data_IF_236200765569
#
_entry.id   IF_236200765569
#
_cell.length_a   1.000
_cell.length_b   1.000
_cell.length_c   1.000
_cell.angle_alpha   90.00
_cell.angle_beta   90.00
_cell.angle_gamma   90.00
#
_symmetry.space_group_name_H-M   'P 1'
#
loop_
_entity.id
_entity.type
_entity.pdbx_description
1 polymer ?
#
# COMPACT_ATOMS: atom_id res chain seq x y z
N UNK A 1 -3.25 -7.89 -17.50
CA UNK A 1 -3.59 -6.96 -16.74
C UNK A 1 -5.20 -6.98 -16.79
N UNK A 2 -5.45 -7.02 -15.79
CA UNK A 2 -7.96 -6.01 -15.61
C UNK A 2 -7.84 -4.95 -15.11
N UNK A 3 -8.92 -4.71 -15.85
CA UNK A 3 -9.40 -3.17 -14.76
C UNK A 3 -10.90 -3.21 -14.71
N UNK A 4 -10.99 -2.43 -13.50
CA UNK A 4 -12.46 -2.43 -12.71
C UNK A 4 -12.69 -1.05 -13.26
N UNK A 5 -14.22 -0.65 -13.06
CA UNK A 5 -14.82 1.01 -13.48
C UNK A 5 -15.24 0.65 -12.44
N UNK A 6 -15.37 1.80 -11.50
CA UNK A 6 -15.69 2.30 -10.28
C UNK A 6 -16.44 3.63 -10.22
N UNK A 7 -17.28 4.34 -9.12
CA UNK A 7 -17.17 5.81 -9.09
C UNK A 7 -16.72 6.88 -9.20
N UNK A 8 -15.16 6.37 -8.90
CA UNK A 8 -13.50 7.16 -9.00
C UNK A 8 -13.18 7.54 -10.00
N UNK A 9 -13.18 6.08 -10.91
CA UNK A 9 -11.98 5.50 -12.40
C UNK A 9 -12.30 4.44 -12.50
N UNK A 10 -11.50 4.35 -13.66
CA UNK A 10 -10.73 2.77 -14.02
C UNK A 10 -9.42 2.56 -12.68
N UNK A 11 -9.64 1.35 -12.52
CA UNK A 11 -8.28 0.82 -11.75
C UNK A 11 -7.78 -0.59 -12.45
N UNK A 12 -6.73 -0.14 -12.69
CA UNK A 12 -5.81 -1.42 -13.25
C UNK A 12 -5.34 -2.42 -11.94
N UNK A 13 -5.38 -3.97 -12.20
CA UNK A 13 -5.09 -4.77 -11.44
C UNK A 13 -4.14 -5.60 -12.12
N UNK A 14 -3.44 -6.88 -11.41
CA UNK A 14 -2.72 -8.13 -11.86
C UNK A 14 -3.56 -9.36 -10.56
N UNK A 15 -4.77 -9.96 -11.40
CA UNK A 15 -4.93 -11.23 -10.77
C UNK A 15 -3.86 -12.74 -10.99
N UNK A 16 -3.99 -13.17 -10.08
CA UNK A 16 -3.10 -14.37 -10.06
C UNK A 16 -3.70 -15.64 -9.17
N UNK A 17 -3.71 -16.93 -9.17
CA UNK A 17 -4.04 -17.88 -8.95
C UNK A 17 -5.63 -18.15 -9.06
N UNK A 18 -6.19 -19.04 -8.69
CA UNK A 18 -7.73 -19.89 -8.61
C UNK A 18 -8.54 -18.88 -8.52
N UNK A 19 -9.87 -18.39 -9.09
CA UNK A 19 -10.87 -17.24 -9.15
C UNK A 19 -11.24 -18.10 -7.72
N UNK A 20 -11.84 -19.15 -7.44
CA UNK A 20 -12.39 -19.49 -6.30
C UNK A 20 -11.68 -19.99 -4.90
N UNK A 21 -9.89 -19.73 -4.99
CA UNK A 21 -9.51 -19.49 -3.92
C UNK A 21 -10.07 -18.08 -3.10
N UNK A 22 -9.11 -18.47 -1.82
CA UNK A 22 -9.72 -16.94 -0.88
C UNK A 22 -9.20 -15.69 -1.37
N UNK A 23 -9.54 -14.43 -1.23
CA UNK A 23 -8.92 -13.44 -2.01
C UNK A 23 -7.69 -12.77 -1.14
N UNK A 24 -6.62 -12.30 -1.65
CA UNK A 24 -5.60 -11.77 -1.34
C UNK A 24 -5.51 -9.91 -1.96
N UNK A 25 -5.66 -9.00 -1.17
CA UNK A 25 -5.90 -8.31 -2.18
C UNK A 25 -4.52 -7.14 -1.29
N UNK A 26 -3.75 -6.42 -1.83
CA UNK A 26 -2.33 -6.03 -1.99
C UNK A 26 -2.72 -4.66 -2.15
N UNK A 27 -2.24 -3.40 -0.65
CA UNK A 27 -1.66 -2.26 -1.36
C UNK A 27 -0.58 -1.49 -1.34
N UNK A 28 -0.30 -0.65 -1.89
CA UNK A 28 1.01 -0.58 -2.12
C UNK A 28 1.22 0.83 -1.71
N UNK A 29 1.93 1.51 -1.10
CA UNK A 29 2.23 2.41 -0.83
C UNK A 29 2.92 3.62 -1.87
N UNK A 30 3.38 5.08 -1.58
CA UNK A 30 3.44 6.41 -2.60
C UNK A 30 3.91 6.10 -3.24
N UNK A 31 3.77 6.57 -4.80
CA UNK A 31 4.20 6.48 -6.08
C UNK A 31 5.08 5.08 -6.19
N UNK A 32 4.29 3.79 -6.09
CA UNK A 32 4.46 2.62 -5.98
C UNK A 32 3.42 2.09 -6.99
N UNK A 33 3.17 0.77 -7.15
CA UNK A 33 2.19 0.19 -8.31
C UNK A 33 2.51 -1.37 -7.48
N UNK A 34 1.09 -1.78 -8.01
CA UNK A 34 0.70 -3.00 -8.01
C UNK A 34 2.31 -4.54 -8.10
N UNK A 35 3.03 -4.29 -9.25
CA UNK A 35 4.09 -5.56 -9.65
C UNK A 35 4.65 -5.18 -8.79
N UNK A 36 4.99 -4.67 -7.32
CA UNK A 36 5.46 -4.47 -6.24
C UNK A 36 5.12 -5.77 -5.65
N UNK A 37 4.17 -6.91 -5.22
CA UNK A 37 3.74 -7.42 -4.90
C UNK A 37 4.27 -9.01 -5.29
N UNK A 38 4.30 -9.00 -7.14
CA UNK A 38 4.42 -10.06 -8.26
C UNK A 38 4.98 -11.60 -7.57
N UNK A 39 5.83 -11.87 -6.88
CA UNK A 39 6.76 -12.67 -6.36
C UNK A 39 5.95 -13.19 -4.99
N UNK A 40 5.22 -12.51 -4.31
CA UNK A 40 4.40 -12.74 -3.25
C UNK A 40 2.92 -13.46 -4.14
N UNK A 41 2.39 -12.73 -4.83
CA UNK A 41 1.39 -13.22 -5.50
C UNK A 41 2.23 -14.80 -6.03
N UNK A 42 2.56 -14.55 -6.69
CA UNK A 42 3.00 -16.30 -7.39
C UNK A 42 2.89 -17.16 -6.19
N UNK A 43 3.87 -17.33 -5.24
CA UNK A 43 3.53 -18.22 -3.96
C UNK A 43 2.51 -18.46 -3.38
N UNK A 44 1.72 -17.53 -3.08
CA UNK A 44 0.62 -17.42 -2.75
C UNK A 44 -0.51 -18.12 -3.58
N UNK A 45 -0.65 -17.56 -4.59
CA UNK A 45 -1.33 -18.59 -5.67
C UNK A 45 -1.49 -20.02 -6.27
N UNK A 46 0.29 -20.26 -5.93
CA UNK A 46 0.84 -21.76 -5.74
C UNK A 46 0.11 -22.62 -4.77
N UNK A 47 -0.31 -21.70 -3.38
CA UNK A 47 -0.83 -21.94 -2.49
C UNK A 47 -2.44 -22.14 -2.99
N UNK A 48 -3.18 -22.06 -3.72
CA UNK A 48 -4.49 -22.07 -4.33
C UNK A 48 -5.17 -20.66 -3.38
N UNK A 49 -4.19 -19.35 -3.17
CA UNK A 49 -4.65 -18.49 -2.84
C UNK A 49 -5.27 -17.39 -4.15
N UNK A 50 -6.39 -16.76 -4.14
CA UNK A 50 -6.71 -15.83 -5.42
C UNK A 50 -6.04 -14.14 -5.08
N UNK A 51 -4.65 -13.72 -5.33
CA UNK A 51 -4.32 -12.94 -5.14
C UNK A 51 -4.71 -11.75 -6.45
N UNK A 52 -4.88 -10.10 -5.74
CA UNK A 52 -4.68 -9.81 -6.57
C UNK A 52 -4.39 -8.19 -6.04
N UNK A 53 -3.90 -7.91 -7.23
CA UNK A 53 -2.55 -6.48 -6.80
C UNK A 53 -3.06 -5.25 -8.08
N UNK A 54 -3.59 -4.42 -7.24
CA UNK A 54 -4.11 -3.14 -8.16
C UNK A 54 -2.96 -2.37 -8.12
N UNK A 55 -3.04 -1.25 -9.00
CA UNK A 55 -2.12 -0.27 -8.56
C UNK A 55 -3.15 1.21 -8.58
N UNK A 56 -3.03 1.15 -7.34
CA UNK A 56 -3.81 2.40 -6.83
C UNK A 56 -3.61 3.70 -6.85
N UNK A 57 -4.43 4.87 -6.78
CA UNK A 57 -3.99 6.15 -7.09
C UNK A 57 -3.27 6.98 -5.91
N UNK A 58 -2.00 6.19 -5.88
CA UNK A 58 -1.03 6.61 -5.24
C UNK A 58 0.15 7.09 -5.81
N UNK A 59 -0.04 7.42 -7.23
CA UNK A 59 1.09 8.15 -8.06
C UNK A 59 1.61 7.19 -9.46
N UNK A 60 1.44 5.92 -9.23
CA UNK A 60 1.67 4.89 -10.34
C UNK A 60 0.53 4.77 -11.20
N UNK A 61 -1.17 4.80 -10.66
CA UNK A 61 -1.98 4.56 -11.69
C UNK A 61 -1.92 4.99 -12.86
N UNK A 62 -2.22 4.36 -14.24
CA UNK A 62 -2.00 4.83 -15.48
C UNK A 62 -3.63 5.60 -16.47
N UNK A 63 -4.41 5.54 -15.39
CA UNK A 63 -5.20 6.65 -15.74
C UNK A 63 -6.14 7.57 -14.76
N UNK A 64 -5.96 8.79 -14.81
CA UNK A 64 -6.20 10.16 -13.22
C UNK A 64 -7.75 9.48 -12.89
N UNK A 65 -7.98 9.59 -11.85
CA UNK A 65 -9.20 9.64 -11.45
C UNK A 65 -10.22 10.88 -12.12
N UNK A 66 -11.60 10.39 -11.88
CA UNK A 66 -12.52 11.69 -12.11
C UNK A 66 -12.60 12.57 -11.55
N UNK A 67 -12.64 13.89 -12.06
CA UNK A 67 -12.69 14.74 -11.03
C UNK A 67 -13.88 14.72 -9.79
N UNK A 68 -13.38 15.14 -8.78
CA UNK A 68 -13.96 15.40 -7.46
C UNK A 68 -14.04 13.62 -7.02
N UNK A 69 -13.24 12.54 -7.36
CA UNK A 69 -13.46 11.34 -6.49
C UNK A 69 -11.90 11.40 -5.84
N UNK A 70 -12.39 11.62 -4.33
CA UNK A 70 -11.85 10.75 -3.19
C UNK A 70 -10.21 11.06 -3.57
N UNK A 71 -9.71 12.10 -4.39
CA UNK A 71 -8.03 12.03 -4.06
C UNK A 71 -7.12 12.78 -2.26
N UNK A 72 -7.66 11.82 -1.56
CA UNK A 72 -7.09 12.26 -0.07
C UNK A 72 -6.83 10.61 0.53
N UNK A 73 -6.35 10.65 1.59
CA UNK A 73 -6.04 9.06 2.06
C UNK A 73 -7.06 8.08 2.46
N UNK A 74 -7.95 9.08 2.85
CA UNK A 74 -8.66 8.61 3.33
C UNK A 74 -9.94 8.15 1.82
N UNK A 75 -9.87 8.96 0.88
CA UNK A 75 -10.73 8.65 -0.52
C UNK A 75 -10.04 7.64 -1.14
N UNK A 76 -8.62 7.30 -0.78
CA UNK A 76 -8.05 5.84 -1.39
C UNK A 76 -8.77 4.87 -0.71
N UNK A 77 -8.97 4.74 0.68
CA UNK A 77 -9.50 3.86 1.33
C UNK A 77 -11.00 3.37 1.04
N UNK A 78 -11.82 4.36 0.54
CA UNK A 78 -13.14 4.32 -0.06
C UNK A 78 -13.29 3.58 -1.32
N UNK A 79 -11.84 4.16 -2.62
CA UNK A 79 -11.60 3.71 -3.55
C UNK A 79 -11.63 1.82 -3.43
N UNK A 80 -10.47 1.44 -2.26
CA UNK A 80 -10.17 -0.13 -2.23
C UNK A 80 -11.17 -0.50 -1.62
N UNK A 81 -12.44 -0.09 -0.84
CA UNK A 81 -13.78 -0.31 -0.29
C UNK A 81 -14.49 -0.77 -1.80
N UNK A 82 -14.84 -0.02 -2.58
CA UNK A 82 -15.60 0.25 -4.04
C UNK A 82 -14.72 -1.13 -4.89
N UNK A 83 -13.70 -1.11 -4.53
CA UNK A 83 -13.00 -2.35 -5.86
C UNK A 83 -13.28 -3.70 -5.50
N UNK A 84 -13.24 -3.12 -3.64
CA UNK A 84 -13.72 -5.04 -2.66
C UNK A 84 -14.95 -5.46 -3.73
N UNK A 85 -16.37 -4.53 -3.50
CA UNK A 85 -17.43 -4.49 -3.48
C UNK A 85 -17.55 -4.64 -5.15
N UNK A 86 -17.12 -3.95 -6.30
CA UNK A 86 -17.19 -4.32 -7.52
C UNK A 86 -16.78 -5.87 -8.26
N UNK A 87 -15.53 -6.56 -7.56
CA UNK A 87 -14.73 -7.58 -7.97
C UNK A 87 -15.44 -8.69 -6.82
N UNK A 88 -16.52 -7.98 -6.11
CA UNK A 88 -17.83 -9.21 -5.57
C UNK A 88 -17.03 -9.84 -4.72
N UNK A 89 -15.98 -9.41 -3.61
CA UNK A 89 -14.73 -10.57 -2.80
C UNK A 89 -15.26 -10.24 -1.81
N UNK A 90 -15.18 -11.18 -0.57
CA UNK A 90 -15.50 -11.58 0.62
C UNK A 90 -14.50 -12.24 1.21
N UNK A 91 -14.28 -12.14 2.42
CA UNK A 91 -13.58 -13.03 3.06
C UNK A 91 -11.93 -12.57 2.85
N UNK A 92 -11.63 -11.13 2.75
CA UNK A 92 -10.41 -10.63 2.08
C UNK A 92 -9.54 -10.48 3.02
N UNK A 93 -8.32 -11.62 2.57
CA UNK A 93 -7.21 -10.66 3.17
C UNK A 93 -6.61 -9.68 2.70
N UNK A 94 -6.42 -8.15 3.79
CA UNK A 94 -5.78 -6.91 2.85
C UNK A 94 -4.67 -6.74 3.97
N UNK A 95 -3.74 -6.60 2.45
CA UNK A 95 -2.42 -6.71 3.01
C UNK A 95 -1.93 -5.13 2.51
N UNK A 96 -1.84 -4.32 3.51
CA UNK A 96 -1.00 -3.09 3.32
C UNK A 96 1.09 -2.75 3.76
N UNK A 97 1.46 -1.99 2.81
CA UNK A 97 2.72 -1.76 3.12
C UNK A 97 2.91 -0.32 2.62
N UNK A 98 4.49 0.23 3.31
CA UNK A 98 4.45 1.50 3.26
C UNK A 98 3.36 2.82 4.06
N UNK A 99 3.00 3.66 2.70
CA UNK A 99 1.64 4.19 3.04
C UNK A 99 0.28 3.53 2.55
N UNK A 100 0.61 2.70 1.91
CA UNK A 100 -0.92 1.57 1.66
C UNK A 100 -0.86 1.26 2.71
N UNK A 101 -0.18 0.44 3.52
CA UNK A 101 -0.48 0.55 5.49
C UNK A 101 -1.23 1.29 6.03
N UNK A 102 -1.36 2.47 5.83
CA UNK A 102 -2.56 3.44 6.08
C UNK A 102 -3.79 3.42 6.11
N UNK A 103 -3.43 3.11 4.34
CA UNK A 103 -5.07 2.90 3.74
C UNK A 103 -5.66 1.70 4.05
N UNK A 104 -4.74 0.85 4.69
CA UNK A 104 -5.20 -0.28 4.71
C UNK A 104 -5.80 -0.50 6.38
N UNK A 105 -5.35 0.29 6.93
CA UNK A 105 -5.60 0.32 8.59
C UNK A 105 -6.59 0.94 8.31
N UNK A 106 -7.36 2.23 7.50
CA UNK A 106 -8.58 3.40 7.54
C UNK A 106 -9.54 2.26 6.63
N UNK A 107 -8.94 0.90 5.99
CA UNK A 107 -10.45 0.06 5.44
C UNK A 107 -10.83 -0.60 6.50
N UNK A 108 -9.79 -1.28 7.13
CA UNK A 108 -9.99 -1.93 8.65
C UNK A 108 -11.13 -1.32 9.54
N UNK A 109 -10.47 0.00 9.57
CA UNK A 109 -12.05 0.73 10.64
C UNK A 109 -12.86 1.34 9.77
N UNK A 110 -12.76 1.60 8.59
CA UNK A 110 -14.41 2.60 8.09
C UNK A 110 -15.15 1.66 7.50
N UNK A 111 -14.43 -0.06 6.62
CA UNK A 111 -14.82 -0.96 5.94
C UNK A 111 -14.86 -2.16 6.00
N UNK A 112 -15.07 -2.68 7.50
CA UNK A 112 -14.51 -4.06 7.91
C UNK A 112 -15.42 -5.08 6.92
N UNK A 113 -16.35 -4.74 6.15
CA UNK A 113 -17.50 -5.88 6.17
C UNK A 113 -17.11 -7.21 5.69
N UNK A 114 -16.05 -6.43 4.51
CA UNK A 114 -15.84 -7.17 3.52
C UNK A 114 -13.98 -8.11 4.11
N UNK A 115 -13.89 -7.36 4.94
CA UNK A 115 -12.59 -7.96 5.41
C UNK A 115 -12.69 -9.37 6.21
N UNK A 116 -11.52 -10.19 5.78
CA UNK A 116 -11.48 -11.95 7.00
C UNK A 116 -10.08 -11.82 8.05
N UNK A 117 -8.88 -10.97 7.37
CA UNK A 117 -8.18 -10.56 7.98
C UNK A 117 -7.22 -9.49 7.34
N UNK A 118 -6.10 -8.83 8.59
CA UNK A 118 -5.61 -7.66 7.76
C UNK A 118 -4.10 -7.88 8.02
N UNK A 119 -3.29 -7.43 7.04
CA UNK A 119 -2.04 -7.41 7.34
C UNK A 119 -1.03 -6.63 7.22
N UNK A 120 -0.46 -6.17 7.74
CA UNK A 120 0.59 -4.88 8.10
C UNK A 120 2.26 -4.91 7.79
N UNK A 121 2.47 -4.86 6.60
CA UNK A 121 3.92 -5.15 6.87
C UNK A 121 4.80 -3.80 6.56
N UNK A 122 5.79 -3.38 7.75
CA UNK A 122 6.71 -2.09 7.73
C UNK A 122 6.24 -0.95 6.38
N UNK A 123 5.02 0.16 7.89
CA UNK A 123 4.63 0.52 6.94
C UNK A 123 4.04 1.75 8.30
N UNK A 124 3.81 2.82 7.53
CA UNK A 124 2.98 4.10 8.52
C UNK A 124 2.02 3.62 9.42
N UNK A 125 2.58 4.32 10.56
CA UNK A 125 1.36 4.44 11.65
C UNK A 125 1.72 5.57 12.91
N UNK A 126 0.60 5.74 13.50
CA UNK A 126 0.45 6.58 14.36
C UNK A 126 1.28 8.23 14.47
N UNK A 127 1.91 8.96 15.22
CA UNK A 127 2.62 10.23 15.30
C UNK A 127 3.66 9.65 14.17
N UNK A 128 4.17 8.86 13.67
CA UNK A 128 5.27 8.41 12.67
C UNK A 128 4.85 9.10 11.05
N UNK A 129 3.68 9.82 10.72
CA UNK A 129 3.41 9.94 9.67
C UNK A 129 2.98 11.45 9.39
N UNK A 130 3.19 11.77 8.37
CA UNK A 130 4.03 11.53 6.89
C UNK A 130 5.13 11.59 7.65
N UNK A 131 6.13 10.63 6.71
CA UNK A 131 7.56 10.20 7.21
C UNK A 131 8.49 11.27 6.94
N UNK A 132 9.42 12.08 7.19
CA UNK A 132 9.78 13.37 7.16
C UNK A 132 10.65 13.59 5.70
N UNK A 133 10.99 12.04 4.70
CA UNK A 133 11.28 12.46 3.36
C UNK A 133 10.16 13.02 2.96
N UNK A 134 9.11 12.74 3.18
CA UNK A 134 7.64 13.12 2.14
C UNK A 134 7.33 14.87 2.33
N UNK A 135 8.13 15.42 3.69
CA UNK A 135 7.64 17.39 3.85
C UNK A 135 7.88 18.12 2.98
N UNK A 136 9.35 17.94 2.06
CA UNK A 136 9.53 18.71 0.48
C UNK A 136 8.36 19.08 -0.21
N UNK A 137 7.93 17.37 -0.51
CA UNK A 137 7.00 17.35 -1.65
C UNK A 137 5.39 17.71 -0.94
N UNK A 138 4.97 17.57 0.37
CA UNK A 138 3.91 18.08 1.05
C UNK A 138 4.13 19.52 0.74
N UNK A 139 5.29 20.36 0.64
CA UNK A 139 5.68 21.31 0.97
C UNK A 139 4.84 21.82 -0.49
N UNK A 140 5.81 21.45 -1.17
CA UNK A 140 5.58 22.01 -2.72
C UNK A 140 4.32 21.70 -3.47
N UNK A 141 3.30 20.41 -2.98
CA UNK A 141 1.96 20.39 -3.09
C UNK A 141 0.88 21.33 -3.09
N UNK A 142 1.33 22.27 -2.15
CA UNK A 142 0.88 23.87 -1.88
C UNK A 142 0.72 24.33 -3.37
N UNK A 143 1.35 24.17 -4.17
CA UNK A 143 1.34 24.70 -5.66
C UNK A 143 1.35 24.07 -6.65
N UNK A 144 0.51 23.66 -7.59
CA UNK A 144 -0.03 22.88 -8.68
C UNK A 144 1.62 22.97 -9.71
N UNK A 145 2.31 24.08 -9.66
CA UNK A 145 3.59 24.45 -10.82
C UNK A 145 4.58 23.86 -9.75
N UNK A 146 4.56 24.07 -8.67
CA UNK A 146 5.69 23.85 -7.99
C UNK A 146 6.03 22.00 -7.51
N UNK A 147 4.96 21.83 -7.35
CA UNK A 147 4.71 20.44 -7.03
C UNK A 147 5.01 19.80 -8.65
N UNK A 148 4.44 20.21 -9.59
CA UNK A 148 4.86 19.36 -10.73
C UNK A 148 6.34 19.41 -11.33
N UNK A 149 6.83 20.63 -10.88
CA UNK A 149 8.43 20.49 -11.27
C UNK A 149 9.17 19.99 -10.18
N UNK A 150 9.08 20.10 -8.59
CA UNK A 150 9.36 18.97 -8.25
C UNK A 150 9.01 17.73 -8.53
N UNK A 151 8.41 17.00 -8.88
CA UNK A 151 8.21 15.74 -9.11
C UNK A 151 9.34 15.48 -10.44
N UNK A 152 9.34 16.65 -11.33
CA UNK A 152 10.47 16.26 -12.33
C UNK A 152 12.24 15.75 -12.27
N UNK A 153 12.13 15.92 -10.90
CA UNK A 153 13.53 15.17 -10.75
C UNK A 153 13.48 13.93 -10.70
N UNK A 154 12.41 12.98 -10.34
CA UNK A 154 12.36 11.72 -10.31
C UNK A 154 12.83 11.18 -12.07
N UNK A 155 12.87 12.04 -12.99
CA UNK A 155 13.50 11.29 -14.21
C UNK A 155 14.90 11.33 -14.21
N UNK A 156 15.51 11.80 -13.19
CA UNK A 156 16.74 11.31 -13.12
C UNK A 156 17.18 9.93 -12.49
N UNK A 157 17.82 9.07 -13.26
CA UNK A 157 17.76 7.76 -11.87
C UNK A 157 18.38 7.97 -10.58
N UNK A 158 19.85 9.30 -10.72
CA UNK A 158 20.72 8.89 -9.41
C UNK A 158 19.03 9.49 -8.52
N UNK A 159 18.62 10.97 -8.60
CA UNK A 159 17.67 11.20 -7.44
C UNK A 159 16.42 10.06 -7.08
N UNK A 160 16.22 9.21 -8.61
CA UNK A 160 14.95 8.20 -8.32
C UNK A 160 15.28 7.16 -7.28
N UNK A 161 16.83 7.04 -7.52
CA UNK A 161 17.91 5.62 -6.79
C UNK A 161 17.67 5.84 -5.61
N UNK A 162 18.22 7.50 -5.16
CA UNK A 162 17.98 7.42 -3.61
C UNK A 162 16.87 7.83 -3.51
N UNK A 163 15.79 8.41 -3.78
CA UNK A 163 14.97 8.37 -3.23
C UNK A 163 14.12 7.05 -2.39
N UNK A 164 14.59 6.36 -3.57
CA UNK A 164 14.58 4.44 -2.72
C UNK A 164 15.00 3.78 -2.39
N UNK A 165 16.39 4.82 -1.63
CA UNK A 165 17.30 3.98 -1.26
C UNK A 165 16.60 3.70 0.21
N UNK A 166 16.98 2.40 0.27
CA UNK A 166 16.91 1.77 2.00
C UNK A 166 15.46 1.22 1.93
N UNK A 167 14.72 1.26 0.60
CA UNK A 167 13.66 0.15 0.78
C UNK A 167 13.28 -1.17 0.98
N UNK A 168 14.84 -1.48 -0.20
CA UNK A 168 15.13 -3.30 -0.81
C UNK A 168 16.30 -3.56 -0.78
N UNK A 169 16.90 -4.52 -0.46
CA UNK A 169 18.37 -4.91 -0.01
C UNK A 169 18.69 -4.82 -1.79
N UNK A 170 17.76 -5.21 -2.70
CA UNK A 170 17.87 -5.68 -4.25
C UNK A 170 17.59 -4.12 -5.02
N UNK A 171 18.21 -4.13 -6.08
CA UNK A 171 18.18 -2.74 -7.51
C UNK A 171 16.94 -3.35 -7.59
N UNK A 172 15.75 -2.01 -7.56
CA UNK A 172 14.78 -1.93 -7.88
C UNK A 172 14.24 -0.72 -9.26
N UNK A 173 15.42 -0.25 -9.50
CA UNK A 173 15.44 1.08 -10.09
C UNK A 173 14.41 0.66 -11.82
N UNK A 174 14.27 -0.62 -12.38
CA UNK A 174 13.08 -1.07 -13.20
C UNK A 174 12.01 -0.67 -12.52
N UNK A 175 11.41 -1.41 -11.25
CA UNK A 175 10.08 -0.64 -10.70
C UNK A 175 9.89 0.21 -10.59
N UNK A 176 11.00 1.36 -10.22
CA UNK A 176 10.82 2.62 -9.85
C UNK A 176 10.66 3.66 -10.82
N UNK A 177 11.40 2.96 -11.86
CA UNK A 177 10.98 3.86 -13.35
C UNK A 177 9.74 3.74 -13.83
N UNK A 178 9.29 2.63 -14.08
CA UNK A 178 7.66 2.57 -14.11
C UNK A 178 7.02 2.92 -13.23
N UNK A 179 6.91 3.01 -11.69
CA UNK A 179 5.89 3.71 -10.98
C UNK A 179 5.48 5.43 -11.27
N UNK A 180 6.91 5.89 -10.91
CA UNK A 180 7.04 7.17 -11.03
C UNK A 180 6.56 8.15 -12.53
N UNK A 181 6.62 7.04 -13.70
CA UNK A 181 6.24 7.57 -15.06
C UNK A 181 4.91 8.26 -15.34
N UNK A 182 3.72 7.71 -14.86
CA UNK A 182 2.43 8.08 -15.15
C UNK A 182 2.63 9.80 -14.48
N UNK A 183 2.53 9.74 -13.21
CA UNK A 183 2.79 11.06 -12.59
C UNK A 183 3.89 12.18 -13.53
N UNK A 184 4.70 11.61 -13.57
CA UNK A 184 5.61 12.69 -14.65
C UNK A 184 5.67 12.75 -16.11
N UNK A 185 4.31 12.14 -17.01
CA UNK A 185 3.99 12.54 -17.76
C UNK A 185 2.80 12.75 -18.34
N UNK A 186 1.63 12.82 -17.24
CA UNK A 186 0.19 13.26 -16.96
C UNK A 186 -0.10 14.28 -16.75
N UNK A 187 -0.36 15.25 -16.99
CA UNK A 187 -0.73 16.78 -15.66
C UNK A 187 -1.86 16.14 -14.67
N UNK A 188 -2.74 15.04 -15.05
CA UNK A 188 -4.24 14.94 -14.50
C UNK A 188 -4.04 13.77 -12.96
N UNK A 189 -2.88 12.65 -13.34
CA UNK A 189 -2.50 11.86 -12.36
C UNK A 189 -1.72 12.64 -11.64
N UNK A 190 -0.34 13.76 -12.10
CA UNK A 190 0.31 14.88 -10.99
C UNK A 190 -0.90 15.67 -9.96
N UNK A 191 -1.96 15.69 -10.63
CA UNK A 191 -2.95 16.25 -9.85
C UNK A 191 -3.52 15.73 -8.57
N UNK A 192 -3.59 14.19 -9.12
CA UNK A 192 -4.50 13.51 -8.20
C UNK A 192 -3.14 13.10 -7.32
N UNK A 193 -1.74 12.89 -7.53
CA UNK A 193 -0.96 12.76 -6.57
C UNK A 193 -0.71 14.32 -5.96
N UNK A 194 -0.86 15.37 -6.34
CA UNK A 194 -0.77 16.39 -5.86
C UNK A 194 -1.77 16.69 -4.02
N UNK A 195 -3.40 16.23 -4.66
CA UNK A 195 -4.06 16.52 -3.60
C UNK A 195 -4.09 15.28 -2.77
N UNK A 196 -3.62 14.43 -2.87
CA UNK A 196 -3.36 13.03 -1.79
C UNK A 196 -2.05 13.21 -1.22
N UNK A 197 -1.01 13.91 -2.18
CA UNK A 197 0.49 14.57 -0.71
C UNK A 197 -0.86 15.47 -0.01
N UNK A 198 -1.54 16.35 -0.35
CA UNK A 198 -2.17 17.28 1.16
C UNK A 198 -3.06 16.93 1.95
N UNK A 199 -3.58 15.51 1.97
CA UNK A 199 -4.06 14.67 2.39
C UNK A 199 -3.14 13.76 3.44
N UNK A 200 -1.80 13.88 3.75
CA UNK A 200 -0.92 12.76 4.00
C UNK A 200 -0.40 13.97 5.47
N UNK A 201 -1.46 13.90 6.78
CA UNK A 201 -1.39 14.17 8.00
C UNK A 201 -1.44 12.94 8.99
N UNK A 202 -0.40 13.89 10.27
CA UNK A 202 -0.33 12.89 11.45
C UNK A 202 -1.59 12.78 11.80
N UNK A 203 -2.74 13.50 11.71
CA UNK A 203 -4.11 13.21 12.80
C UNK A 203 -4.80 12.18 12.12
N UNK A 204 -4.65 11.73 10.64
CA UNK A 204 -5.31 10.13 10.17
C UNK A 204 -4.88 9.16 10.74
N UNK A 205 -3.43 9.15 10.59
CA UNK A 205 -3.08 7.85 11.11
C UNK A 205 -3.01 7.92 13.17
N UNK A 206 -3.35 8.94 13.74
CA UNK A 206 -3.65 8.62 15.35
C UNK A 206 -5.05 8.55 15.07
N UNK A 207 -5.69 9.29 14.16
CA UNK A 207 -7.33 9.35 14.54
C UNK A 207 -7.65 7.40 14.26
N UNK A 208 -7.23 6.88 12.85
CA UNK A 208 -7.06 5.29 12.45
C UNK A 208 -6.93 4.91 13.64
N UNK A 209 -5.60 5.31 14.33
CA UNK A 209 -4.59 4.18 15.30
C UNK A 209 -5.62 3.52 17.40
N UNK A 210 -6.36 4.97 16.85
CA UNK A 210 -7.30 5.10 18.14
C UNK A 210 -8.66 3.97 18.15
N UNK A 211 -8.98 3.87 16.83
CA UNK A 211 -10.09 2.89 16.45
C UNK A 211 -9.76 1.44 16.04
N UNK A 212 -8.30 1.08 16.19
CA UNK A 212 -7.91 -0.31 15.65
C UNK A 212 -8.27 -1.12 16.73
N UNK A 213 -8.10 -0.89 17.84
CA UNK A 213 -9.29 -1.30 18.63
C UNK A 213 -10.39 -2.05 18.72
N UNK A 214 -10.68 -1.36 17.73
CA UNK A 214 -12.47 -2.12 17.22
C UNK A 214 -12.47 -2.97 16.19
N UNK A 215 -10.89 -3.70 15.54
CA UNK A 215 -10.97 -4.71 14.62
C UNK A 215 -10.73 -5.60 15.27
N UNK A 216 -12.03 -6.39 14.96
CA UNK A 216 -12.22 -8.06 15.97
C UNK A 216 -11.97 -9.37 15.29
N UNK A 217 -10.93 -9.06 14.23
CA UNK A 217 -10.79 -10.20 13.10
C UNK A 217 -9.25 -10.50 12.94
N UNK A 218 -8.74 -11.55 12.16
CA UNK A 218 -7.32 -11.88 12.84
C UNK A 218 -6.21 -10.97 11.95
N UNK A 219 -5.33 -10.38 12.32
CA UNK A 219 -4.08 -10.01 11.97
C UNK A 219 -3.16 -10.44 11.59
N UNK A 220 -2.13 -9.79 11.06
CA UNK A 220 -0.76 -10.27 11.25
C UNK A 220 0.26 -8.91 10.93
N UNK A 221 0.92 -8.64 11.78
CA UNK A 221 1.52 -7.90 11.88
C UNK A 221 2.91 -8.32 11.43
N UNK A 222 3.72 -7.93 10.26
CA UNK A 222 4.82 -8.79 9.83
C UNK A 222 6.11 -7.54 8.90
N UNK A 223 6.81 -7.22 10.36
CA UNK A 223 7.58 -6.17 10.31
C UNK A 223 8.93 -6.80 9.76
N UNK A 224 10.25 -6.06 9.20
CA UNK A 224 11.37 -6.17 8.09
C UNK A 224 12.17 -5.70 9.36
N UNK A 225 12.87 -6.99 9.30
CA UNK A 225 14.28 -6.55 10.48
C UNK A 225 14.94 -5.25 10.22
N UNK A 226 15.30 -5.32 9.01
CA UNK A 226 16.38 -4.25 8.28
C UNK A 226 16.14 -2.89 7.77
N UNK A 227 14.73 -2.76 8.39
CA UNK A 227 14.18 -1.73 7.68
C UNK A 227 14.46 -0.78 8.70
N UNK A 228 14.86 0.51 7.44
CA UNK A 228 15.52 1.67 8.06
C UNK A 228 14.20 2.84 7.93
N UNK A 229 13.30 2.92 7.79
CA UNK A 229 12.04 4.09 7.85
C UNK A 229 11.19 3.27 8.67
N UNK A 230 10.80 2.42 8.87
CA UNK A 230 9.67 1.79 10.05
C UNK A 230 10.27 1.46 11.00
N UNK A 231 10.48 1.35 12.05
CA UNK A 231 10.84 1.56 13.35
C UNK A 231 10.01 0.05 13.85
N UNK A 232 10.98 -1.00 14.30
CA UNK A 232 10.17 -2.39 14.87
C UNK A 232 9.17 -2.02 15.59
N UNK A 233 9.58 -1.42 16.65
CA UNK A 233 8.78 -1.04 17.88
C UNK A 233 7.16 -0.52 17.32
N UNK A 234 7.21 0.11 16.23
CA UNK A 234 6.16 0.74 15.56
C UNK A 234 4.94 -0.56 15.29
N UNK A 235 6.14 -1.70 14.28
CA UNK A 235 5.19 -2.63 14.19
C UNK A 235 4.62 -3.68 15.46
N UNK A 236 5.77 -3.77 17.01
CA UNK A 236 5.07 -4.39 18.28
C UNK A 236 3.91 -3.09 18.90
N UNK A 237 4.12 -1.73 18.72
CA UNK A 237 2.83 -1.62 19.03
C UNK A 237 1.48 -1.48 18.05
N UNK A 238 1.90 -1.36 16.86
CA UNK A 238 0.56 -1.96 16.22
C UNK A 238 0.07 -3.42 16.28
N UNK A 239 0.93 -4.85 17.04
CA UNK A 239 0.40 -5.60 17.22
C UNK A 239 -0.36 -5.66 18.38
N UNK A 240 0.03 -4.95 19.92
CA UNK A 240 -0.67 -4.86 20.72
C UNK A 240 -2.16 -4.11 20.89
N UNK A 241 -2.06 -3.29 19.69
CA UNK A 241 -2.88 -2.19 19.42
C UNK A 241 -4.15 -3.02 18.80
N UNK A 242 -4.25 -4.09 17.95
CA UNK A 242 -5.04 -4.79 17.84
C UNK A 242 -5.80 -6.25 18.40
N UNK A 243 -6.65 -6.26 18.92
CA UNK A 243 -7.11 -7.64 19.96
C UNK A 243 -6.59 -8.92 19.12
N UNK A 244 -6.74 -9.28 17.80
CA UNK A 244 -6.34 -10.41 17.42
C UNK A 244 -5.16 -10.90 16.72
N UNK A 245 -4.16 -9.57 16.79
CA UNK A 245 -2.89 -9.31 16.09
C UNK A 245 -1.79 -10.31 16.48
N UNK A 246 -0.88 -10.94 15.64
CA UNK A 246 -0.05 -11.57 15.80
C UNK A 246 1.16 -10.61 15.48
N UNK A 247 2.46 -10.67 16.18
CA UNK A 247 3.64 -9.78 15.48
C UNK A 247 4.55 -10.97 14.66
N UNK A 248 5.22 -10.78 13.80
CA UNK A 248 6.43 -11.78 12.93
C UNK A 248 7.34 -10.92 12.69
N UNK A 249 8.61 -11.07 12.84
CA UNK A 249 9.90 -10.57 11.98
C UNK A 249 10.17 -11.12 10.83
N UNK A 250 10.53 -10.67 9.79
CA UNK A 250 11.02 -10.85 8.50
C UNK A 250 12.39 -10.31 8.35
N UNK A 251 13.17 -11.19 8.78
CA UNK A 251 14.90 -11.18 8.70
C UNK A 251 15.51 -10.88 7.05
N UNK A 252 16.96 -10.18 7.37
CA UNK A 252 17.36 -10.34 5.72
C UNK A 252 16.25 -9.27 4.97
N UNK A 253 15.07 -8.80 5.34
CA UNK A 253 14.48 -7.44 4.50
C UNK A 253 14.50 -6.50 4.85
N UNK A 254 14.10 -5.42 4.43
CA UNK A 254 13.64 -3.37 4.59
C UNK A 254 12.66 -3.67 4.58
N UNK A 255 11.74 -2.30 4.16
CA UNK A 255 10.39 -2.10 4.00
C UNK A 255 9.97 -3.16 2.52
N UNK A 256 10.38 -3.12 1.52
CA UNK A 256 10.15 -4.22 0.33
C UNK A 256 10.23 -6.15 0.94
N UNK A 257 9.48 -6.46 2.02
CA UNK A 257 10.29 -7.66 2.21
C UNK A 257 9.46 -8.66 1.38
N UNK A 258 8.59 -8.20 0.23
CA UNK A 258 8.15 -8.51 -0.87
C UNK A 258 8.91 -8.89 -1.98
N UNK A 259 10.01 -7.93 -1.84
CA UNK A 259 11.20 -8.33 -3.10
C UNK A 259 12.34 -8.83 -2.28
N UNK A 260 12.35 -8.28 -0.88
CA UNK A 260 13.59 -9.20 -0.55
C UNK A 260 13.69 -10.49 0.09
N UNK A 261 12.67 -10.90 0.89
CA UNK A 261 12.45 -12.43 1.45
C UNK A 261 10.77 -12.58 1.27
N UNK A 262 10.61 -12.90 -0.14
CA UNK A 262 9.47 -12.75 -0.90
C UNK A 262 8.67 -14.77 -0.26
N UNK A 263 9.63 -15.45 0.10
CA UNK A 263 9.33 -16.77 0.55
C UNK A 263 8.95 -16.64 1.81
N UNK A 264 9.96 -16.02 2.45
CA UNK A 264 9.19 -15.63 4.33
C UNK A 264 8.26 -14.99 4.35
N UNK A 265 7.79 -13.96 3.53
CA UNK A 265 6.51 -13.10 3.61
C UNK A 265 5.59 -14.00 3.05
N UNK A 266 5.46 -14.87 2.48
CA UNK A 266 4.24 -15.89 1.69
C UNK A 266 4.13 -16.60 2.44
N UNK A 267 4.86 -16.99 3.35
CA UNK A 267 4.86 -18.11 4.36
C UNK A 267 4.03 -17.67 5.53
N UNK A 268 4.46 -16.34 6.18
CA UNK A 268 3.79 -15.73 7.07
C UNK A 268 2.13 -15.61 6.96
N UNK A 269 2.19 -14.46 5.76
CA UNK A 269 0.91 -14.66 5.02
C UNK A 269 0.04 -15.70 4.72
N UNK A 270 0.11 -16.93 4.73
CA UNK A 270 -0.37 -18.20 4.52
C UNK A 270 -0.80 -18.64 5.87
N UNK A 271 -0.31 -17.96 6.97
CA UNK A 271 -1.00 -18.05 8.45
C UNK A 271 -2.49 -17.58 9.07
N UNK A 272 -2.69 -16.16 8.20
CA UNK A 272 -3.65 -15.99 7.94
C UNK A 272 -4.61 -16.18 6.90
N UNK A 273 -3.95 -16.62 5.88
CA UNK A 273 -4.55 -16.59 4.32
C UNK A 273 -5.75 -18.03 4.05
N UNK A 274 -4.30 -18.92 5.00
CA UNK A 274 -5.17 -20.08 4.66
C UNK A 274 -6.15 -20.78 5.63
N UNK A 275 -7.06 -21.10 5.62
CA UNK A 275 -8.13 -21.38 6.52
C UNK A 275 -7.53 -23.24 7.26
N UNK A 276 -7.39 -23.18 7.99
CA UNK A 276 -7.19 -24.49 8.93
C UNK A 276 -8.85 -25.35 9.39
#
# INVERSE_FOLDING_TARGET
MSTIDISAGTIHYEATGPETGRPVVFVHGYMMGGQLWRRVSERLAGRGLRCIAPTWPLGAHPKPLRPGAGQTIGGVAGIVADVLAALELKDVVLVGNDTGGVVTQLVAVHYPERLGALVLTSCDAFEHFPPPILKPVILAAKSATLFRAAIQVMRAPAARNRAYAGLSHHNIDHLTRAWVRPALSNPAIAEDLRQLSLSLRTEVTTAVAARLPEFDKPALIAWSADDVFFALENGQRLAATIPRARFEVIEGARTFSMVDSPDRLADQLSTVAVRT
#
